data_IF_639936295158
#
_entry.id   IF_639936295158
#
_cell.length_a   1.000
_cell.length_b   1.000
_cell.length_c   1.000
_cell.angle_alpha   90.00
_cell.angle_beta   90.00
_cell.angle_gamma   90.00
#
_symmetry.space_group_name_H-M   'P 1'
#
loop_
_entity.id
_entity.type
_entity.pdbx_description
1 polymer ?
#
# COMPACT_ATOMS: atom_id res chain seq x y z
N UNK A 1 -14.24 -40.40 4.55
CA UNK A 1 -13.40 -39.54 4.44
C UNK A 1 -13.70 -38.21 3.97
N UNK A 2 -13.49 -36.93 4.63
CA UNK A 2 -14.04 -35.48 4.03
C UNK A 2 -12.99 -35.00 2.71
N UNK A 3 -14.00 -35.14 1.59
CA UNK A 3 -13.02 -34.35 0.23
C UNK A 3 -12.93 -33.20 0.99
N UNK A 4 -11.47 -33.08 0.82
CA UNK A 4 -10.63 -31.33 0.98
C UNK A 4 -11.30 -30.69 0.05
N UNK A 5 -11.65 -30.16 0.08
CA UNK A 5 -11.93 -29.14 -1.06
C UNK A 5 -10.30 -28.51 -1.71
N UNK A 6 -9.78 -28.26 -2.17
CA UNK A 6 -8.87 -28.02 -3.21
C UNK A 6 -8.32 -26.71 -2.22
N UNK A 7 -7.27 -26.67 -1.61
CA UNK A 7 -6.61 -25.49 -0.54
C UNK A 7 -6.43 -24.55 -1.38
N UNK A 8 -6.94 -23.01 -1.31
CA UNK A 8 -6.67 -21.99 -1.62
C UNK A 8 -5.34 -21.28 -1.16
N UNK A 9 -4.52 -20.68 -1.63
CA UNK A 9 -3.52 -19.93 -1.02
C UNK A 9 -3.48 -19.16 -1.54
N UNK A 10 -3.26 -17.76 -0.50
CA UNK A 10 -3.21 -16.52 -0.62
C UNK A 10 -2.36 -16.32 0.28
N UNK A 11 -1.23 -15.63 -1.26
CA UNK A 11 0.86 -15.12 -0.73
C UNK A 11 0.22 -13.26 -0.84
N UNK A 12 1.49 -12.95 -0.14
CA UNK A 12 1.71 -11.44 -0.56
C UNK A 12 0.27 -10.72 0.30
N UNK A 13 -0.05 -10.81 1.50
CA UNK A 13 -1.52 -10.44 2.19
C UNK A 13 -0.74 -9.26 3.36
N UNK A 14 -0.25 -8.90 2.77
CA UNK A 14 0.26 -7.14 3.60
C UNK A 14 -0.09 -5.91 3.16
N UNK A 15 0.43 -4.92 3.77
CA UNK A 15 0.65 -3.91 3.30
C UNK A 15 0.90 -3.45 2.16
N UNK A 16 2.39 -4.06 2.29
CA UNK A 16 2.97 -4.09 0.34
C UNK A 16 3.93 -5.58 0.57
N UNK A 17 4.02 -6.75 -0.36
CA UNK A 17 2.79 -6.36 -1.06
C UNK A 17 1.21 -6.61 -0.63
N UNK A 18 0.20 -6.53 -1.29
CA UNK A 18 -1.01 -6.86 -1.26
C UNK A 18 -1.94 -5.75 -0.80
N UNK A 19 -2.45 -5.63 -0.06
CA UNK A 19 -3.21 -4.13 -0.10
C UNK A 19 -2.78 -2.71 -1.13
N UNK A 20 -1.32 -2.64 -0.94
CA UNK A 20 -0.87 -1.88 -2.07
C UNK A 20 -1.31 -1.90 -3.85
N UNK A 21 -1.12 -3.44 -3.58
CA UNK A 21 -2.27 -3.40 -5.45
C UNK A 21 -3.46 -3.65 -5.28
N UNK A 22 -4.03 -4.14 -4.20
CA UNK A 22 -5.47 -4.39 -4.48
C UNK A 22 -6.19 -3.17 -4.13
N UNK A 23 -5.55 -2.05 -3.18
CA UNK A 23 -6.53 -0.45 -3.18
C UNK A 23 -6.87 0.25 -4.81
N UNK A 24 -5.73 0.52 -5.36
CA UNK A 24 -5.73 1.18 -6.96
C UNK A 24 -7.02 0.70 -7.50
N UNK A 25 -7.11 -0.99 -7.64
CA UNK A 25 -7.97 -1.63 -8.31
C UNK A 25 -9.46 -1.32 -7.50
N UNK A 26 -9.39 -1.08 -6.86
CA UNK A 26 -11.07 -0.94 -5.70
C UNK A 26 -11.11 0.60 -6.43
N UNK A 27 -10.44 1.25 -6.26
CA UNK A 27 -10.52 2.74 -6.69
C UNK A 27 -11.23 2.58 -7.95
N UNK A 28 -10.15 2.05 -8.86
CA UNK A 28 -10.37 2.53 -10.51
C UNK A 28 -11.89 1.52 -10.69
N UNK A 29 -12.44 1.24 -10.11
CA UNK A 29 -13.60 -0.41 -9.73
C UNK A 29 -14.38 0.07 -11.28
N UNK A 30 -14.92 1.65 -10.82
CA UNK A 30 -16.39 2.28 -11.21
C UNK A 30 -15.79 2.72 -12.80
N UNK A 31 -14.71 2.92 -13.05
CA UNK A 31 -14.00 3.69 -14.50
C UNK A 31 -14.59 2.37 -15.75
N UNK A 32 -14.81 2.94 -16.58
CA UNK A 32 -14.69 2.11 -18.05
C UNK A 32 -13.75 1.58 -18.59
N UNK A 33 -12.40 3.01 -18.64
CA UNK A 33 -11.43 3.74 -19.01
C UNK A 33 -10.65 4.34 -17.84
N UNK A 34 -8.94 3.73 -17.81
CA UNK A 34 -8.23 4.42 -16.80
C UNK A 34 -7.16 5.00 -17.99
N UNK A 35 -7.26 6.31 -17.58
CA UNK A 35 -5.97 6.89 -18.29
C UNK A 35 -4.52 7.34 -17.67
N UNK A 36 -4.85 7.50 -16.29
CA UNK A 36 -3.67 7.70 -15.46
C UNK A 36 -3.83 6.78 -13.79
N UNK A 37 -3.10 6.76 -13.38
CA UNK A 37 -2.90 6.20 -11.74
C UNK A 37 -1.79 6.60 -10.90
N UNK A 38 -1.84 7.26 -9.69
CA UNK A 38 -1.02 7.62 -8.89
C UNK A 38 -0.97 7.19 -7.68
N UNK A 39 -0.39 6.76 -6.90
CA UNK A 39 -0.21 5.95 -5.77
C UNK A 39 1.06 6.05 -5.41
N UNK A 40 0.50 6.99 -3.89
CA UNK A 40 1.93 7.10 -2.75
C UNK A 40 1.54 5.98 -1.85
N UNK A 41 2.73 5.66 -1.08
CA UNK A 41 2.49 4.64 0.04
C UNK A 41 3.23 5.20 0.94
N UNK A 42 2.57 5.66 2.46
CA UNK A 42 3.42 6.07 3.31
C UNK A 42 3.22 5.12 4.64
N UNK A 43 4.08 4.85 5.43
CA UNK A 43 4.28 4.16 6.33
C UNK A 43 5.22 4.77 7.33
N UNK A 44 4.60 5.24 8.50
CA UNK A 44 5.29 5.59 9.95
C UNK A 44 5.36 4.34 10.83
N UNK A 45 6.09 3.46 10.98
CA UNK A 45 5.84 2.37 12.06
C UNK A 45 7.11 1.87 12.54
N UNK A 46 6.93 0.94 13.41
CA UNK A 46 8.00 0.71 13.75
C UNK A 46 8.59 -0.96 13.28
N UNK A 47 9.29 -1.49 12.72
CA UNK A 47 9.81 -2.34 12.75
C UNK A 47 9.72 -3.28 14.33
N UNK A 48 9.21 -4.46 13.76
CA UNK A 48 9.49 -6.05 14.71
C UNK A 48 10.41 -6.50 13.84
N UNK A 49 11.11 -7.48 15.37
CA UNK A 49 12.42 -7.90 14.79
C UNK A 49 11.77 -9.34 13.52
N UNK A 50 10.84 -10.00 13.68
CA UNK A 50 10.71 -10.73 12.72
C UNK A 50 9.92 -9.91 11.22
N UNK A 51 9.51 -8.86 11.26
CA UNK A 51 9.09 -7.74 10.18
C UNK A 51 10.47 -7.41 9.83
N UNK A 52 11.49 -7.20 10.06
CA UNK A 52 12.56 -6.41 9.47
C UNK A 52 13.54 -8.08 8.53
N UNK A 53 12.94 -9.00 9.67
CA UNK A 53 13.77 -10.34 8.67
C UNK A 53 12.79 -10.65 7.57
N UNK A 54 11.74 -10.72 7.66
CA UNK A 54 10.75 -10.69 6.45
C UNK A 54 10.91 -10.20 5.24
N UNK A 55 11.11 -8.75 5.75
CA UNK A 55 10.82 -7.67 5.02
C UNK A 55 12.61 -7.63 3.77
N UNK A 56 13.77 -8.01 4.95
CA UNK A 56 14.80 -8.34 4.20
C UNK A 56 14.98 -9.84 3.16
N UNK A 57 13.85 -10.91 3.53
CA UNK A 57 14.07 -12.14 2.57
C UNK A 57 12.81 -11.62 1.31
N UNK A 58 12.23 -10.91 1.56
CA UNK A 58 11.14 -10.63 0.47
C UNK A 58 11.87 -9.34 -0.59
N UNK A 59 12.84 -8.46 -0.01
CA UNK A 59 13.25 -7.79 -1.00
C UNK A 59 14.78 -7.29 -0.96
N UNK A 60 15.24 -8.08 -2.27
CA UNK A 60 16.43 -8.19 -2.61
C UNK A 60 17.39 -6.88 -1.88
N UNK A 61 18.00 -6.58 -1.08
CA UNK A 61 18.89 -5.67 -1.10
C UNK A 61 19.47 -4.85 -2.19
N UNK A 62 19.73 -4.82 -3.11
CA UNK A 62 19.88 -4.66 -4.29
C UNK A 62 19.13 -3.97 -4.90
N UNK A 63 17.36 -4.26 -4.77
CA UNK A 63 16.64 -3.06 -5.23
C UNK A 63 16.59 -1.41 -4.41
N UNK A 64 17.18 -1.63 -3.73
CA UNK A 64 16.97 -0.59 -3.01
C UNK A 64 18.52 0.39 -3.24
N UNK A 65 19.57 0.04 -3.43
CA UNK A 65 20.46 0.76 -4.65
C UNK A 65 20.26 1.00 -5.71
N UNK A 66 19.12 0.19 -6.49
CA UNK A 66 18.66 1.06 -7.54
C UNK A 66 17.02 1.49 -8.01
N UNK A 67 16.92 1.81 -6.69
CA UNK A 67 15.21 2.84 -6.31
C UNK A 67 15.99 4.17 -7.32
N UNK A 68 15.11 4.69 -7.84
CA UNK A 68 15.15 5.81 -7.94
C UNK A 68 15.70 7.42 -7.11
N UNK A 69 16.58 8.27 -7.34
CA UNK A 69 16.66 9.27 -6.05
C UNK A 69 15.40 9.55 -5.96
N UNK A 70 15.52 10.15 -4.77
CA UNK A 70 14.19 10.55 -3.99
C UNK A 70 13.80 11.85 -5.05
N UNK A 71 12.44 12.40 -4.37
CA UNK A 71 12.07 13.69 -5.24
C UNK A 71 12.47 14.83 -4.29
N UNK A 72 12.24 15.76 -4.29
CA UNK A 72 12.03 17.39 -3.47
C UNK A 72 11.05 16.81 -2.20
N UNK A 73 11.01 17.13 -0.92
CA UNK A 73 10.59 17.01 -0.18
C UNK A 73 8.99 17.56 -0.37
N UNK A 74 7.99 16.98 0.00
CA UNK A 74 6.31 17.27 -0.29
C UNK A 74 5.80 17.35 0.64
N UNK A 75 5.11 18.58 0.82
CA UNK A 75 3.58 18.83 1.58
C UNK A 75 2.30 17.92 1.11
N UNK A 76 2.97 16.72 1.13
CA UNK A 76 1.28 15.34 0.41
C UNK A 76 0.38 15.90 1.30
N UNK A 77 -1.23 16.04 1.06
CA UNK A 77 -2.05 16.33 2.11
C UNK A 77 -2.49 14.85 2.69
N UNK A 78 -3.19 15.35 3.93
CA UNK A 78 -2.93 14.42 5.52
C UNK A 78 -2.03 13.56 5.81
N UNK A 79 -0.82 14.29 5.06
CA UNK A 79 0.58 13.68 6.14
C UNK A 79 0.32 15.11 6.82
N UNK A 80 1.20 14.61 8.31
CA UNK A 80 1.69 16.16 9.60
C UNK A 80 2.56 16.75 9.21
N UNK A 81 3.59 16.55 8.36
CA UNK A 81 4.70 17.21 8.16
C UNK A 81 4.83 16.87 6.49
N UNK A 82 6.03 17.43 6.16
CA UNK A 82 6.82 17.50 5.50
C UNK A 82 7.45 15.69 4.66
N UNK A 83 6.95 15.28 3.57
CA UNK A 83 7.50 13.88 3.61
C UNK A 83 8.54 13.65 2.48
N UNK A 84 9.38 12.91 2.80
CA UNK A 84 10.25 12.54 1.25
C UNK A 84 9.63 11.08 0.62
N UNK A 85 9.52 11.87 -0.52
CA UNK A 85 8.76 11.68 -1.90
C UNK A 85 10.02 10.19 -2.52
N UNK A 86 9.37 9.18 -2.78
CA UNK A 86 10.33 7.99 -3.74
C UNK A 86 10.01 7.39 -4.90
N UNK A 87 10.02 7.42 -6.11
CA UNK A 87 9.38 6.82 -6.72
C UNK A 87 9.70 5.22 -6.79
N UNK A 88 8.85 4.17 -6.77
CA UNK A 88 8.88 2.70 -6.63
C UNK A 88 8.18 2.00 -7.78
N UNK A 89 8.89 1.04 -8.41
CA UNK A 89 8.46 -0.08 -9.07
C UNK A 89 8.63 -1.28 -8.98
N UNK A 90 7.95 -1.95 -8.70
CA UNK A 90 8.41 -3.76 -8.77
C UNK A 90 7.13 -4.45 -9.42
N UNK A 91 7.25 -5.69 -9.46
CA UNK A 91 6.21 -6.90 -10.19
C UNK A 91 4.70 -6.36 -9.86
N UNK A 92 4.79 -6.26 -8.59
CA UNK A 92 2.93 -5.59 -8.19
C UNK A 92 2.37 -5.00 -8.92
N UNK A 93 3.27 -3.66 -8.84
CA UNK A 93 3.20 -1.89 -8.91
C UNK A 93 2.78 -1.90 -11.05
N UNK A 94 3.65 -3.18 -11.47
CA UNK A 94 3.60 -3.38 -13.04
C UNK A 94 2.25 -4.28 -13.36
N UNK A 95 2.02 -5.52 -12.53
CA UNK A 95 1.18 -6.16 -12.74
C UNK A 95 -0.36 -5.36 -12.29
N UNK A 96 -0.42 -4.58 -11.53
CA UNK A 96 -1.20 -3.66 -11.16
C UNK A 96 -1.96 -2.52 -12.58
N UNK A 97 -0.11 -1.82 -12.82
CA UNK A 97 -0.79 -1.11 -14.12
C UNK A 97 -1.61 -2.16 -15.07
N UNK A 98 -0.56 -3.33 -15.55
CA UNK A 98 -1.05 -3.91 -16.47
C UNK A 98 -2.43 -4.36 -16.54
N UNK A 99 -3.41 -4.18 -15.11
CA UNK A 99 -4.76 -5.35 -14.85
C UNK A 99 -5.40 -3.97 -15.53
N UNK A 100 -4.93 -2.46 -15.03
CA UNK A 100 -6.17 -1.72 -14.99
C UNK A 100 -5.89 -0.99 -16.65
N UNK A 101 -5.08 -1.63 -17.71
CA UNK A 101 -4.60 -1.13 -18.78
C UNK A 101 -3.87 0.25 -18.89
N UNK A 102 -3.49 0.76 -17.72
CA UNK A 102 -3.14 2.31 -17.53
C UNK A 102 -1.76 2.19 -18.10
N UNK A 103 -1.36 3.18 -19.19
CA UNK A 103 -0.36 3.51 -19.43
C UNK A 103 0.80 4.32 -19.11
N UNK A 104 -0.06 5.36 -18.19
CA UNK A 104 0.09 6.27 -17.31
C UNK A 104 0.62 5.88 -15.77
N UNK A 105 0.79 5.29 -15.30
CA UNK A 105 1.14 5.02 -13.83
C UNK A 105 2.15 5.40 -13.46
N UNK A 106 2.13 6.16 -12.12
CA UNK A 106 2.86 6.61 -11.03
C UNK A 106 3.02 5.89 -9.74
N UNK A 107 4.21 5.18 -9.02
CA UNK A 107 3.98 4.84 -7.64
C UNK A 107 5.21 5.16 -6.79
N UNK A 108 4.73 5.50 -5.79
CA UNK A 108 5.57 6.46 -4.87
C UNK A 108 5.79 5.51 -3.56
N UNK A 109 6.87 5.34 -2.76
CA UNK A 109 6.86 5.11 -1.18
C UNK A 109 7.42 6.61 -0.66
N UNK A 110 6.45 6.78 0.56
CA UNK A 110 6.78 8.19 1.09
C UNK A 110 7.08 7.70 2.76
N UNK A 111 7.88 8.34 2.65
CA UNK A 111 9.24 7.82 4.05
C UNK A 111 8.59 9.71 5.06
N UNK A 112 7.98 8.90 5.99
CA UNK A 112 7.89 10.21 7.41
C UNK A 112 9.06 9.69 8.21
N UNK A 113 10.20 10.65 8.26
CA UNK A 113 11.26 10.05 8.74
C UNK A 113 12.31 10.15 7.98
N UNK A 114 13.40 10.22 9.32
CA UNK A 114 15.05 10.35 8.34
C UNK A 114 16.08 8.71 9.01
N UNK A 115 15.70 8.37 10.17
CA UNK A 115 16.63 7.41 10.41
C UNK A 115 16.17 6.36 9.46
N UNK A 116 14.80 6.21 9.35
CA UNK A 116 15.03 4.64 8.60
C UNK A 116 15.50 4.71 6.86
N UNK A 117 15.22 5.93 6.09
CA UNK A 117 15.73 6.16 4.76
C UNK A 117 16.99 6.20 5.09
N UNK A 118 17.60 6.63 6.19
CA UNK A 118 19.50 6.37 6.06
C UNK A 118 19.86 4.92 6.39
N UNK A 119 19.21 4.23 7.66
CA UNK A 119 19.80 2.65 7.29
C UNK A 119 19.26 1.71 5.78
N UNK A 120 18.16 1.96 5.29
CA UNK A 120 17.97 1.93 3.97
C UNK A 120 18.84 1.77 2.72
N UNK A 121 19.31 3.10 2.60
CA UNK A 121 20.46 2.75 1.98
C UNK A 121 21.97 2.58 1.75
N UNK A 122 22.28 2.08 3.26
CA UNK A 122 23.83 1.45 3.75
C UNK A 122 22.86 -0.28 3.89
N UNK A 123 22.10 -0.76 3.84
CA UNK A 123 21.68 -2.08 3.97
C UNK A 123 22.46 -2.99 3.42
N UNK A 124 23.03 -2.84 2.15
CA UNK A 124 24.11 -3.48 1.55
C UNK A 124 25.19 -3.57 2.27
N UNK A 125 25.72 -2.87 3.02
CA UNK A 125 26.86 -3.06 4.08
C UNK A 125 26.89 -3.53 4.63
N UNK A 126 25.68 -4.06 5.73
CA UNK A 126 25.41 -4.80 6.73
C UNK A 126 25.52 -6.34 6.71
N UNK A 127 25.65 -7.09 7.63
CA UNK A 127 24.76 -8.83 7.37
C UNK A 127 23.92 -8.61 8.25
N UNK A 128 23.09 -9.35 7.74
CA UNK A 128 21.20 -9.58 8.13
C UNK A 128 21.03 -9.42 9.29
N UNK A 129 21.79 -9.74 10.93
CA UNK A 129 21.27 -9.29 11.76
C UNK A 129 21.57 -8.33 12.22
N UNK A 130 22.62 -7.70 11.33
CA UNK A 130 23.07 -6.06 11.75
C UNK A 130 21.56 -5.16 10.90
N UNK A 131 21.17 -5.85 10.16
CA UNK A 131 20.29 -5.41 9.06
C UNK A 131 18.65 -4.93 9.83
N UNK A 132 18.57 -6.30 10.11
CA UNK A 132 17.58 -6.41 11.32
C UNK A 132 17.49 -5.18 12.65
N UNK A 133 18.40 -5.09 13.04
CA UNK A 133 18.85 -4.35 14.37
C UNK A 133 18.42 -2.98 14.11
N UNK A 134 19.35 -2.48 13.03
CA UNK A 134 19.13 -0.89 12.54
C UNK A 134 18.20 -0.50 11.84
N UNK A 135 17.61 -2.13 11.18
CA UNK A 135 15.82 -1.83 11.08
C UNK A 135 14.91 -1.02 11.98
N UNK A 136 15.24 -2.23 13.18
CA UNK A 136 13.77 -2.03 14.23
C UNK A 136 14.83 -0.50 14.96
N UNK A 137 15.89 -0.33 15.19
CA UNK A 137 15.93 0.64 16.10
C UNK A 137 15.80 1.97 15.30
N UNK A 138 15.99 2.28 13.94
CA UNK A 138 15.42 3.33 12.87
C UNK A 138 14.41 4.00 12.80
N UNK A 139 13.35 2.75 12.69
CA UNK A 139 12.22 2.61 12.38
C UNK A 139 11.30 3.38 13.82
N UNK A 140 12.10 2.73 15.05
CA UNK A 140 11.38 3.01 16.62
C UNK A 140 12.21 4.75 16.75
N UNK A 141 13.16 4.96 16.31
CA UNK A 141 13.18 6.44 16.46
C UNK A 141 12.45 7.25 15.49
N UNK A 142 11.88 6.88 14.28
CA UNK A 142 11.40 7.72 13.74
C UNK A 142 9.59 7.63 14.15
N UNK A 143 9.57 7.03 14.83
CA UNK A 143 7.83 6.99 16.12
C UNK A 143 8.05 7.95 17.13
N UNK A 144 9.47 7.93 17.63
CA UNK A 144 9.17 8.55 18.68
C UNK A 144 8.31 9.60 18.98
N UNK A 145 8.22 10.96 18.00
CA UNK A 145 7.34 11.59 18.31
C UNK A 145 6.22 12.10 17.58
N UNK A 146 5.89 10.96 16.69
CA UNK A 146 4.54 10.33 16.30
C UNK A 146 4.31 9.42 16.57
N UNK A 147 2.77 9.59 16.42
CA UNK A 147 1.62 8.21 16.20
C UNK A 147 2.72 7.62 14.68
N UNK A 148 2.14 6.09 14.98
CA UNK A 148 2.39 5.35 13.62
C UNK A 148 1.02 5.16 12.82
N UNK A 149 1.50 5.71 11.87
CA UNK A 149 0.44 5.00 10.70
C UNK A 149 0.84 4.27 9.38
N UNK A 150 -0.38 4.00 8.65
CA UNK A 150 -0.38 4.00 7.19
C UNK A 150 -1.24 4.53 6.53
N UNK A 151 -0.75 4.54 5.39
CA UNK A 151 -1.37 6.24 4.57
C UNK A 151 -0.99 5.53 2.98
N UNK A 152 -3.09 5.29 2.11
CA UNK A 152 -2.48 5.39 1.03
C UNK A 152 -2.95 6.47 0.11
N UNK A 153 -2.57 7.39 -0.43
CA UNK A 153 -3.16 8.26 -0.81
C UNK A 153 -3.07 7.80 -3.12
N UNK A 154 -4.32 8.13 -2.93
CA UNK A 154 -4.66 7.32 -4.57
C UNK A 154 -4.95 8.06 -5.35
N UNK A 155 -4.72 8.67 -6.30
CA UNK A 155 -5.75 9.14 -7.77
C UNK A 155 -5.60 8.32 -8.82
N UNK A 156 -7.16 8.32 -9.54
CA UNK A 156 -7.55 7.71 -10.43
C UNK A 156 -7.97 9.15 -11.60
N UNK A 157 -7.49 8.84 -12.51
CA UNK A 157 -8.32 9.61 -13.71
C UNK A 157 -8.78 9.05 -15.21
N UNK A 158 -9.69 8.91 -15.35
CA UNK A 158 -10.25 7.96 -16.51
C UNK A 158 -11.79 8.45 -17.17
N UNK A 159 -12.35 7.71 -17.54
CA UNK A 159 -13.50 7.77 -18.19
C UNK A 159 -14.76 6.82 -17.09
N UNK A 160 -15.65 7.61 -16.72
CA UNK A 160 -16.61 7.19 -15.74
C UNK A 160 -17.67 7.51 -16.30
N UNK A 161 -18.76 6.93 -16.90
CA UNK A 161 -20.35 6.93 -17.35
C UNK A 161 -19.94 8.08 -18.41
N UNK A 162 -19.36 7.83 -19.27
CA UNK A 162 -18.89 8.52 -20.52
C UNK A 162 -18.22 10.01 -20.34
N UNK A 163 -18.01 10.46 -18.99
CA UNK A 163 -17.22 11.67 -18.92
C UNK A 163 -16.03 11.34 -18.39
N UNK A 164 -14.82 12.18 -18.45
CA UNK A 164 -13.28 12.42 -17.79
C UNK A 164 -13.66 12.38 -16.12
N UNK A 165 -13.21 11.90 -15.32
CA UNK A 165 -13.20 12.35 -14.14
C UNK A 165 -12.12 11.97 -13.68
N UNK A 166 -11.55 12.41 -12.14
CA UNK A 166 -10.55 12.53 -11.36
C UNK A 166 -11.16 11.83 -9.87
N UNK A 167 -10.91 10.81 -9.46
CA UNK A 167 -10.97 10.52 -8.01
C UNK A 167 -10.05 10.41 -7.36
N UNK A 168 -9.79 10.80 -6.51
CA UNK A 168 -8.67 10.24 -5.16
C UNK A 168 -9.32 9.67 -4.45
N UNK A 169 -8.59 8.55 -3.15
CA UNK A 169 -8.30 8.50 -1.86
C UNK A 169 -7.93 7.94 -1.00
N UNK A 170 -7.85 8.93 -0.24
CA UNK A 170 -7.20 8.23 1.35
C UNK A 170 -7.92 6.93 2.08
N UNK A 171 -7.07 6.01 2.13
CA UNK A 171 -6.95 4.96 3.21
C UNK A 171 -5.71 4.88 4.36
N UNK A 172 -6.22 5.10 5.21
CA UNK A 172 -5.46 4.84 6.94
C UNK A 172 -5.66 3.88 7.66
N UNK A 173 -4.60 3.64 8.25
CA UNK A 173 -5.02 2.88 9.64
C UNK A 173 -3.42 2.96 10.64
N UNK A 174 -3.81 2.83 11.91
CA UNK A 174 -2.60 3.20 13.00
C UNK A 174 -1.58 2.36 13.20
N UNK A 175 -1.72 1.16 12.43
CA UNK A 175 0.10 0.44 12.64
C UNK A 175 -0.24 -0.67 11.23
N UNK A 176 1.01 -0.99 10.85
CA UNK A 176 1.37 -2.18 9.59
C UNK A 176 0.58 -3.41 10.27
N UNK A 177 0.80 -3.64 11.66
CA UNK A 177 0.34 -4.69 12.23
C UNK A 177 -1.01 -4.97 12.15
N UNK A 178 -1.57 -3.73 12.59
CA UNK A 178 -3.35 -4.00 12.19
C UNK A 178 -3.69 -3.88 10.91
N UNK A 179 -3.43 -3.32 10.21
CA UNK A 179 -3.90 -3.19 8.93
C UNK A 179 -3.50 -4.71 7.74
N UNK A 180 -2.32 -5.14 8.02
CA UNK A 180 -2.10 -6.82 7.51
C UNK A 180 -3.11 -7.53 8.21
N UNK A 181 -3.37 -7.35 9.50
CA UNK A 181 -4.44 -8.41 10.14
C UNK A 181 -5.87 -8.29 9.74
N UNK A 182 -6.27 -6.45 9.49
CA UNK A 182 -7.05 -6.81 8.83
C UNK A 182 -7.84 -7.19 7.70
N UNK A 183 -6.71 -6.77 6.38
CA UNK A 183 -6.77 -7.11 5.24
C UNK A 183 -6.68 -8.70 4.95
N UNK A 184 -5.64 -9.89 6.00
CA UNK A 184 -5.63 -11.07 5.80
C UNK A 184 -7.00 -11.87 6.83
N UNK A 185 -7.65 -10.95 7.51
CA UNK A 185 -9.47 -11.55 8.14
C UNK A 185 -9.96 -11.15 7.18
N UNK A 186 -9.98 -10.28 6.58
CA UNK A 186 -11.36 -9.74 5.23
C UNK A 186 -10.87 -10.73 4.42
N UNK A 187 -9.59 -11.25 4.34
CA UNK A 187 -9.49 -12.41 2.96
C UNK A 187 -10.19 -13.33 3.32
N UNK A 188 -9.48 -13.91 4.55
CA UNK A 188 -9.76 -14.83 4.84
C UNK A 188 -11.25 -15.35 4.56
N UNK A 189 -12.13 -14.07 5.65
CA UNK A 189 -13.88 -13.84 5.22
C UNK A 189 -14.31 -14.61 4.03
N UNK A 190 -13.63 -14.15 3.09
CA UNK A 190 -13.95 -14.32 1.46
C UNK A 190 -14.07 -15.71 0.92
N UNK A 191 -12.62 -15.82 1.31
CA UNK A 191 -12.64 -17.50 0.85
C UNK A 191 -12.95 -18.47 1.44
N UNK A 192 -13.81 -18.26 2.96
CA UNK A 192 -14.55 -18.78 3.54
C UNK A 192 -16.17 -18.80 2.89
N UNK A 193 -16.60 -17.89 2.36
CA UNK A 193 -17.90 -17.82 2.53
C UNK A 193 -18.05 -17.10 1.08
N UNK A 194 -17.15 -17.43 -0.25
CA UNK A 194 -17.23 -17.02 -1.48
C UNK A 194 -16.43 -18.20 -2.47
N UNK A 195 -16.24 -19.08 -2.05
CA UNK A 195 -15.07 -19.88 -2.14
C UNK A 195 -14.94 -20.15 -4.10
N UNK A 196 -16.12 -20.40 -4.87
CA UNK A 196 -16.03 -20.50 -5.95
C UNK A 196 -15.52 -19.14 -7.02
N UNK A 197 -15.46 -18.20 -6.00
CA UNK A 197 -14.66 -16.53 -6.43
C UNK A 197 -13.46 -16.76 -7.31
N UNK A 198 -12.98 -17.67 -6.88
CA UNK A 198 -11.63 -18.27 -6.89
C UNK A 198 -10.89 -19.24 -7.59
N UNK A 199 -10.62 -18.91 -9.20
CA UNK A 199 -10.48 -20.13 -10.00
C UNK A 199 -9.32 -20.59 -10.13
N UNK A 200 -8.54 -20.62 -8.79
CA UNK A 200 -7.29 -20.63 -8.90
C UNK A 200 -6.17 -20.98 -7.32
N UNK A 201 -5.61 -22.08 -7.20
CA UNK A 201 -4.65 -22.61 -5.78
C UNK A 201 -4.36 -21.51 -4.69
N UNK A 202 -3.14 -20.60 -5.92
CA UNK A 202 -2.36 -19.63 -5.68
C UNK A 202 -2.50 -18.25 -6.20
N UNK A 203 -3.21 -17.23 -5.08
CA UNK A 203 -3.62 -15.92 -5.49
C UNK A 203 -2.58 -15.45 -4.90
N UNK A 204 -1.82 -14.40 -5.35
CA UNK A 204 -1.61 -13.07 -4.82
C UNK A 204 -2.38 -12.26 -4.04
N UNK A 205 -2.79 -11.61 -3.07
CA UNK A 205 -3.35 -10.79 -2.22
C UNK A 205 -3.72 -9.62 -3.90
N UNK A 206 -3.41 -8.83 -4.24
CA UNK A 206 -2.90 -7.61 -4.79
C UNK A 206 -4.57 -8.21 -5.89
N UNK A 207 -4.04 -9.60 -6.61
CA UNK A 207 -5.09 -9.97 -7.65
C UNK A 207 -6.91 -10.76 -7.12
N UNK A 208 -6.69 -10.32 -5.71
CA UNK A 208 -8.20 -10.91 -5.24
C UNK A 208 -9.15 -10.37 -6.15
N UNK A 209 -10.50 -11.12 -6.58
CA UNK A 209 -11.33 -10.29 -6.94
C UNK A 209 -11.91 -9.11 -6.08
N UNK A 210 -12.67 -8.01 -6.80
CA UNK A 210 -12.93 -7.10 -6.29
C UNK A 210 -14.53 -7.19 -5.27
N UNK A 211 -14.58 -8.12 -4.40
CA UNK A 211 -15.63 -8.33 -4.22
C UNK A 211 -16.22 -7.84 -3.07
N UNK A 212 -17.82 -7.29 -3.02
CA UNK A 212 -18.45 -6.48 -2.05
C UNK A 212 -17.81 -6.79 -0.56
N UNK A 213 -17.82 -7.81 0.14
CA UNK A 213 -17.89 -8.41 0.75
C UNK A 213 -16.14 -8.01 1.25
N UNK A 214 -15.71 -8.41 1.01
CA UNK A 214 -13.81 -7.92 1.30
C UNK A 214 -14.19 -6.41 1.57
N UNK A 215 -14.21 -5.19 0.50
CA UNK A 215 -15.12 -4.10 0.85
C UNK A 215 -15.50 -3.90 2.23
N UNK A 216 -16.38 -4.64 2.15
CA UNK A 216 -17.70 -4.22 3.81
C UNK A 216 -16.71 -4.85 4.81
N UNK A 217 -15.69 -5.98 5.24
CA UNK A 217 -15.06 -6.20 6.11
C UNK A 217 -14.00 -5.40 6.31
N UNK A 218 -13.00 -5.30 5.14
CA UNK A 218 -12.11 -3.93 5.03
C UNK A 218 -11.94 -2.70 6.05
N UNK A 219 -13.02 -2.33 5.34
CA UNK A 219 -13.44 -1.10 6.17
C UNK A 219 -14.72 -1.11 7.01
N UNK A 220 -15.30 -2.70 7.62
CA UNK A 220 -15.68 -1.76 8.49
C UNK A 220 -15.04 -1.65 9.72
N UNK A 221 -16.09 -1.08 10.84
CA UNK A 221 -15.71 0.09 11.89
C UNK A 221 -14.80 -0.42 12.45
N UNK A 222 -14.58 -1.86 12.92
CA UNK A 222 -13.93 -2.90 13.72
C UNK A 222 -12.52 -3.35 13.34
N UNK A 223 -12.59 -3.07 11.85
CA UNK A 223 -10.87 -3.07 11.20
C UNK A 223 -9.87 -2.41 11.51
N UNK A 224 -9.90 -1.28 11.92
CA UNK A 224 -9.26 0.00 12.33
C UNK A 224 -8.55 0.21 10.92
N UNK A 225 -9.09 -0.15 9.90
CA UNK A 225 -8.91 0.80 8.48
C UNK A 225 -10.06 1.45 7.94
N UNK A 226 -9.80 2.40 7.67
CA UNK A 226 -10.41 3.60 7.19
C UNK A 226 -10.18 4.13 5.85
N UNK A 227 -11.49 4.69 5.23
CA UNK A 227 -11.18 5.11 3.57
C UNK A 227 -12.02 6.58 3.73
N UNK A 228 -11.52 7.71 2.37
CA UNK A 228 -12.28 8.70 2.10
C UNK A 228 -11.77 9.01 0.86
N UNK A 229 -12.79 9.21 0.21
CA UNK A 229 -13.21 9.54 -1.23
C UNK A 229 -12.79 10.64 -1.44
N UNK A 230 -12.69 11.54 -2.61
CA UNK A 230 -12.62 12.39 -3.16
C UNK A 230 -12.31 12.82 -4.62
N UNK A 231 -13.78 13.51 -5.07
CA UNK A 231 -14.00 13.82 -6.25
C UNK A 231 -12.88 14.67 -7.11
N UNK A 232 -11.84 14.70 -6.74
CA UNK A 232 -10.48 15.58 -7.00
C UNK A 232 -9.40 15.06 -7.33
N UNK A 233 -8.12 16.12 -7.60
CA UNK A 233 -6.87 15.26 -7.57
C UNK A 233 -5.90 15.08 -6.40
N UNK A 234 -5.12 14.95 -6.37
CA UNK A 234 -4.52 15.01 -5.15
C UNK A 234 -3.80 16.64 -5.35
N UNK A 235 -3.21 17.30 -6.11
CA UNK A 235 -2.94 18.43 -5.84
C UNK A 235 -3.64 19.45 -5.72
N UNK A 236 -5.15 19.62 -6.31
CA UNK A 236 -6.37 19.91 -5.40
C UNK A 236 -6.68 20.29 -4.49
N UNK A 237 -6.65 18.74 -3.32
CA UNK A 237 -6.50 18.58 -2.10
C UNK A 237 -5.07 19.12 -1.36
N UNK A 238 -3.50 19.06 -2.15
CA UNK A 238 -2.49 20.32 -1.84
C UNK A 238 -3.07 21.79 -1.43
N UNK A 239 -3.78 22.18 -2.25
CA UNK A 239 -4.29 23.85 -2.50
C UNK A 239 -4.84 24.14 -1.89
N UNK A 240 -6.11 22.85 -1.30
CA UNK A 240 -7.16 22.77 -0.10
C UNK A 240 -6.95 22.97 1.32
N UNK A 241 -5.87 21.98 1.17
CA UNK A 241 -5.00 22.19 2.84
C UNK A 241 -4.35 22.99 3.08
N UNK A 242 -3.53 23.89 1.80
CA UNK A 242 -2.76 25.31 2.20
C UNK A 242 -3.68 26.14 2.18
N UNK A 243 -4.58 26.22 2.09
CA UNK A 243 -5.89 27.17 2.19
C UNK A 243 -6.41 27.06 3.76
N UNK A 244 -5.94 27.71 4.59
CA UNK A 244 -6.86 27.37 5.71
C UNK A 244 -8.27 27.06 6.12
N UNK A 245 -7.98 25.40 6.53
CA UNK A 245 -9.70 25.13 7.58
C UNK A 245 -10.08 26.15 8.60
#
# INVERSE_FOLDING_TARGET
>A
MPQWHENIVLLDAGVVPGLSGWLPRWLAKDFSRVDSLQVWQGILDRFTLSGAEDFLAGVPISKYQRSPKPLAQQNLPFFPRPVQVTPWQDNETQWVSASLGVSNSRWFNVSDGQALPAVMRDLSLMTSSQACTSLVNASALDIQSFRPYVRYLLEVTGEQEGRNRTESALIQGVSVAQVCGAFIAALAAVVITSPDSFCRHNIHAAQVPLLPQLVSHLFSPDSGVRYQRFPTSVVQLMEMEGGSL
#
